data_IF_834612270577
#
_entry.id   IF_834612270577
#
_cell.length_a   1.000
_cell.length_b   1.000
_cell.length_c   1.000
_cell.angle_alpha   90.00
_cell.angle_beta   90.00
_cell.angle_gamma   90.00
#
_symmetry.space_group_name_H-M   'P 1'
#
loop_
_entity.id
_entity.type
_entity.pdbx_description
1 polymer ?
#
# COMPACT_ATOMS: atom_id res chain seq x y z
N UNK A 1 -12.20 9.65 -36.10
CA UNK A 1 -11.79 10.98 -34.79
C UNK A 1 -13.08 11.13 -34.21
N UNK A 2 -13.01 11.19 -32.73
CA UNK A 2 -14.43 11.16 -32.06
C UNK A 2 -14.28 12.71 -31.63
N UNK A 3 -15.49 12.98 -32.12
CA UNK A 3 -16.22 14.09 -31.88
C UNK A 3 -16.32 14.60 -30.20
N UNK A 4 -15.39 15.48 -30.05
CA UNK A 4 -15.42 16.11 -28.50
C UNK A 4 -16.03 16.88 -28.32
N UNK A 5 -17.22 16.20 -27.99
CA UNK A 5 -18.61 16.83 -27.61
C UNK A 5 -18.72 17.74 -26.09
N UNK A 6 -17.45 18.87 -26.43
CA UNK A 6 -17.38 19.71 -24.99
C UNK A 6 -18.42 20.40 -24.62
N UNK A 7 -19.74 19.84 -23.92
CA UNK A 7 -21.09 20.35 -23.36
C UNK A 7 -20.11 20.82 -21.67
N UNK A 8 -20.51 22.02 -22.04
CA UNK A 8 -20.42 22.78 -21.00
C UNK A 8 -20.55 22.39 -19.35
N UNK A 9 -21.87 21.96 -19.42
CA UNK A 9 -22.07 20.68 -18.22
C UNK A 9 -21.35 19.60 -17.49
N UNK A 10 -20.27 19.18 -18.73
CA UNK A 10 -19.14 18.11 -18.15
C UNK A 10 -18.06 18.97 -17.79
N UNK A 11 -18.01 20.33 -17.98
CA UNK A 11 -16.64 20.38 -17.70
C UNK A 11 -16.81 21.05 -15.97
N UNK A 12 -17.92 21.46 -15.78
CA UNK A 12 -18.39 21.89 -14.73
C UNK A 12 -18.48 20.94 -13.44
N UNK A 13 -19.25 19.54 -14.49
CA UNK A 13 -19.27 18.48 -13.28
C UNK A 13 -17.59 17.51 -13.12
N UNK A 14 -16.81 18.04 -13.91
CA UNK A 14 -15.78 17.35 -13.97
C UNK A 14 -14.76 18.57 -12.40
N UNK A 15 -14.92 19.63 -12.79
CA UNK A 15 -14.29 20.07 -11.44
C UNK A 15 -14.99 20.27 -10.12
N UNK A 16 -16.47 19.68 -10.39
CA UNK A 16 -17.26 19.68 -9.13
C UNK A 16 -16.70 18.19 -8.32
N UNK A 17 -16.66 17.29 -9.49
CA UNK A 17 -16.34 16.04 -8.56
C UNK A 17 -14.50 15.88 -8.35
N UNK A 18 -13.93 16.46 -9.26
CA UNK A 18 -12.27 16.67 -8.68
C UNK A 18 -12.13 17.72 -7.49
N UNK A 19 -12.94 18.74 -7.33
CA UNK A 19 -13.05 19.34 -5.83
C UNK A 19 -13.96 18.22 -4.53
N UNK A 20 -14.76 17.74 -4.82
CA UNK A 20 -15.56 16.82 -3.93
C UNK A 20 -14.20 15.52 -3.43
N UNK A 21 -13.84 15.06 -4.49
CA UNK A 21 -12.84 13.64 -4.51
C UNK A 21 -11.51 14.38 -3.36
N UNK A 22 -11.04 15.55 -3.64
CA UNK A 22 -9.85 16.34 -3.53
C UNK A 22 -10.06 16.35 -1.75
N UNK A 23 -11.72 17.04 -1.30
CA UNK A 23 -12.18 17.34 -0.33
C UNK A 23 -12.39 16.09 0.54
N UNK A 24 -12.54 15.21 -0.16
CA UNK A 24 -12.82 13.79 0.56
C UNK A 24 -11.58 13.24 0.91
N UNK A 25 -10.48 13.06 0.20
CA UNK A 25 -9.22 13.03 0.26
C UNK A 25 -8.42 13.46 1.37
N UNK A 26 -8.79 14.63 1.62
CA UNK A 26 -8.10 15.89 2.61
C UNK A 26 -9.09 15.39 3.72
N UNK A 27 -9.97 15.22 3.91
CA UNK A 27 -10.71 14.10 4.95
C UNK A 27 -10.60 12.80 6.05
N UNK A 28 -10.21 11.83 4.95
CA UNK A 28 -9.92 10.63 4.86
C UNK A 28 -8.56 11.11 5.52
N UNK A 29 -7.22 12.15 5.24
CA UNK A 29 -6.15 12.19 5.68
C UNK A 29 -6.14 12.42 7.12
N UNK A 30 -7.01 13.61 7.18
CA UNK A 30 -6.99 14.41 8.86
C UNK A 30 -7.81 13.32 9.57
N UNK A 31 -8.45 12.67 9.02
CA UNK A 31 -9.01 11.00 9.85
C UNK A 31 -8.28 9.79 10.46
N UNK A 32 -7.48 9.67 9.87
CA UNK A 32 -6.01 8.55 9.55
C UNK A 32 -4.92 9.30 10.55
N UNK A 33 -4.93 10.39 10.43
CA UNK A 33 -3.90 11.51 11.40
C UNK A 33 -3.80 11.35 12.84
N UNK A 34 -5.77 12.00 12.74
CA UNK A 34 -6.66 12.01 14.41
C UNK A 34 -6.27 11.02 14.54
N UNK A 35 -6.90 9.45 14.47
CA UNK A 35 -7.51 8.60 15.12
C UNK A 35 -6.91 7.30 15.12
N UNK A 36 -6.61 6.87 13.95
CA UNK A 36 -6.13 5.56 13.72
C UNK A 36 -4.28 5.41 13.73
N UNK A 37 -3.96 6.39 12.94
CA UNK A 37 -1.87 5.85 13.92
C UNK A 37 -1.33 6.27 14.88
N UNK A 38 -2.59 7.33 15.33
CA UNK A 38 -1.88 7.23 16.98
C UNK A 38 -2.07 6.07 17.66
N UNK A 39 -2.38 4.91 17.47
CA UNK A 39 -2.70 3.78 18.12
C UNK A 39 -1.89 2.79 17.60
N UNK A 40 -1.58 2.76 16.44
CA UNK A 40 -0.77 1.63 15.94
C UNK A 40 0.73 1.98 15.77
N UNK A 41 1.57 3.42 15.49
CA UNK A 41 3.04 3.35 15.30
C UNK A 41 3.21 4.98 16.60
N UNK A 42 3.87 4.64 17.51
CA UNK A 42 4.55 6.01 17.97
C UNK A 42 5.87 6.82 17.03
N UNK A 43 6.32 6.14 15.87
CA UNK A 43 7.26 7.08 14.71
C UNK A 43 6.24 7.66 14.10
N UNK A 44 6.95 8.90 14.17
CA UNK A 44 6.59 9.78 13.18
C UNK A 44 6.59 9.76 11.56
N UNK A 45 7.85 9.59 11.65
CA UNK A 45 8.53 9.29 10.06
C UNK A 45 7.06 8.38 9.20
N UNK A 46 6.88 7.01 9.67
CA UNK A 46 5.90 6.27 9.26
C UNK A 46 4.33 6.99 9.38
N UNK A 47 4.42 7.66 9.96
CA UNK A 47 3.24 8.41 10.29
C UNK A 47 2.91 9.38 9.05
N UNK A 48 3.76 9.83 8.61
CA UNK A 48 4.15 11.28 7.77
C UNK A 48 4.21 10.69 6.57
N UNK A 49 4.81 9.81 6.09
CA UNK A 49 4.89 8.66 5.32
C UNK A 49 3.93 8.16 4.42
N UNK A 50 2.90 7.45 5.56
CA UNK A 50 1.72 6.92 5.30
C UNK A 50 0.63 8.24 4.97
N UNK A 51 0.73 9.17 5.41
CA UNK A 51 -0.47 10.36 5.04
C UNK A 51 0.31 10.99 3.70
N UNK A 52 0.94 10.95 3.40
CA UNK A 52 1.45 12.02 2.20
C UNK A 52 1.50 10.35 1.20
N UNK A 53 1.55 9.20 1.33
CA UNK A 53 1.17 8.85 0.18
C UNK A 53 -0.27 8.57 0.12
N UNK A 54 -1.01 8.48 0.85
CA UNK A 54 -2.48 8.50 0.91
C UNK A 54 -3.01 9.84 -0.07
N UNK A 55 -2.41 10.66 0.20
CA UNK A 55 -2.64 12.44 -0.04
C UNK A 55 -2.48 12.33 -1.87
N UNK A 56 -0.79 11.54 -1.91
CA UNK A 56 -1.11 11.70 -3.63
C UNK A 56 -1.41 11.07 -4.34
N UNK A 57 -2.72 10.10 -3.72
CA UNK A 57 -2.79 8.77 -4.17
C UNK A 57 -3.96 8.86 -4.55
N UNK A 58 -4.39 9.84 -3.58
CA UNK A 58 -6.29 10.32 -3.58
C UNK A 58 -6.22 11.69 -4.27
N UNK A 59 -5.00 12.52 -4.33
CA UNK A 59 -5.45 13.53 -5.77
C UNK A 59 -5.04 13.20 -6.80
N UNK A 60 -4.12 11.49 -7.16
CA UNK A 60 -4.07 11.53 -8.83
C UNK A 60 -5.35 10.81 -8.95
N UNK A 61 -6.08 10.38 -8.11
CA UNK A 61 -7.03 9.93 -8.38
C UNK A 61 -8.39 10.84 -8.57
N UNK A 62 -8.12 11.67 -7.86
CA UNK A 62 -9.18 12.57 -8.29
C UNK A 62 -9.19 13.36 -9.47
N UNK A 63 -8.06 13.91 -9.91
CA UNK A 63 -7.50 14.20 -11.02
C UNK A 63 -7.63 13.60 -12.35
N UNK A 64 -7.41 12.28 -12.31
CA UNK A 64 -7.94 11.23 -12.95
C UNK A 64 -9.47 11.10 -13.68
N UNK A 65 -9.93 10.82 -12.20
CA UNK A 65 -11.78 11.15 -12.57
C UNK A 65 -12.68 12.25 -12.68
N UNK A 66 -11.92 13.53 -12.62
CA UNK A 66 -12.11 15.15 -12.67
C UNK A 66 -12.01 15.26 -14.28
N UNK A 67 -10.69 14.52 -14.85
CA UNK A 67 -10.57 14.94 -16.48
C UNK A 67 -11.34 14.09 -17.76
N UNK A 68 -12.03 12.56 -17.18
CA UNK A 68 -12.53 11.74 -17.48
C UNK A 68 -13.96 11.94 -17.27
N UNK A 69 -14.81 12.68 -16.16
CA UNK A 69 -15.71 13.22 -16.24
C UNK A 69 -15.75 14.80 -17.44
N UNK A 70 -15.07 15.41 -17.10
CA UNK A 70 -14.92 16.85 -17.95
C UNK A 70 -14.45 16.68 -19.48
N UNK A 71 -14.78 15.16 -19.70
CA UNK A 71 -14.23 14.77 -21.51
C UNK A 71 -13.21 14.84 -21.67
N UNK A 72 -12.04 14.35 -21.07
CA UNK A 72 -10.84 14.29 -21.80
C UNK A 72 -10.78 12.93 -21.84
N UNK A 73 -10.38 12.43 -22.83
CA UNK A 73 -9.41 11.31 -23.22
C UNK A 73 -8.36 10.70 -21.98
N UNK A 74 -8.25 10.11 -21.22
CA UNK A 74 -7.72 9.99 -20.34
C UNK A 74 -6.82 8.41 -20.59
N UNK A 75 -7.26 7.66 -21.62
CA UNK A 75 -7.01 6.29 -22.04
C UNK A 75 -5.02 6.46 -22.17
N UNK A 76 -4.99 7.46 -23.07
CA UNK A 76 -3.27 7.37 -23.21
C UNK A 76 -2.38 7.93 -21.55
N UNK A 77 -3.34 8.21 -21.10
CA UNK A 77 -2.24 8.63 -19.96
C UNK A 77 -2.52 7.25 -18.50
N UNK A 78 -3.85 6.19 -19.14
CA UNK A 78 -4.28 5.44 -17.86
C UNK A 78 -2.94 4.38 -18.14
N UNK A 79 -2.55 4.11 -19.75
CA UNK A 79 -1.68 3.09 -20.15
C UNK A 79 -0.19 3.02 -19.93
N UNK A 80 0.33 4.67 -19.88
CA UNK A 80 1.48 5.28 -18.87
C UNK A 80 1.15 5.30 -17.49
N UNK A 81 0.21 5.54 -16.77
CA UNK A 81 0.14 4.75 -15.67
C UNK A 81 0.23 3.73 -15.44
N UNK A 82 -0.33 2.93 -16.23
CA UNK A 82 0.02 1.22 -15.67
C UNK A 82 0.95 0.84 -15.77
N UNK A 83 1.46 0.96 -16.68
CA UNK A 83 3.09 0.73 -16.92
C UNK A 83 4.11 0.81 -16.03
N UNK A 84 3.94 2.01 -15.35
CA UNK A 84 4.54 2.68 -14.61
C UNK A 84 4.51 1.80 -13.07
N UNK A 85 3.29 1.59 -12.83
CA UNK A 85 2.90 0.82 -11.85
C UNK A 85 3.54 -0.66 -11.49
N UNK A 86 2.89 -0.97 -12.77
CA UNK A 86 3.79 -2.45 -12.95
C UNK A 86 5.41 -2.74 -13.01
N UNK A 87 6.40 -1.42 -13.42
CA UNK A 87 7.86 -1.25 -13.38
C UNK A 87 7.86 -1.09 -11.40
N UNK A 88 7.08 -0.27 -10.95
CA UNK A 88 7.06 0.01 -9.55
C UNK A 88 6.96 -0.94 -8.59
N UNK A 89 5.82 -2.39 -9.15
CA UNK A 89 5.48 -3.46 -8.60
C UNK A 89 6.52 -4.66 -8.99
N UNK A 90 7.28 -4.49 -10.11
CA UNK A 90 8.56 -5.49 -9.90
C UNK A 90 9.72 -5.08 -9.10
N UNK A 91 9.82 -3.22 -8.65
CA UNK A 91 10.82 -2.78 -7.96
C UNK A 91 10.73 -3.03 -6.50
N UNK A 92 9.53 -3.11 -5.70
CA UNK A 92 9.02 -3.60 -5.05
C UNK A 92 8.40 -5.39 -4.62
N UNK A 93 9.06 -5.84 -5.55
CA UNK A 93 8.50 -7.51 -5.30
C UNK A 93 9.48 -8.09 -4.15
N UNK A 94 10.08 -8.17 -4.26
CA UNK A 94 11.62 -8.57 -3.30
C UNK A 94 11.26 -8.00 -1.92
N UNK A 95 10.88 -7.04 -1.50
CA UNK A 95 10.35 -6.65 -0.28
C UNK A 95 8.48 -7.18 -0.56
N UNK A 96 8.03 -6.94 -1.04
CA UNK A 96 6.61 -7.95 -0.86
C UNK A 96 6.36 -9.24 -0.20
N UNK A 97 7.84 -9.98 -1.08
CA UNK A 97 8.12 -11.69 -0.71
C UNK A 97 8.48 -11.62 0.62
N UNK A 98 9.52 -10.90 1.05
CA UNK A 98 10.29 -10.93 2.85
C UNK A 98 9.21 -10.77 3.30
N UNK A 99 7.73 -9.42 3.16
CA UNK A 99 7.18 -9.59 3.58
C UNK A 99 5.47 -10.47 4.14
N UNK A 100 5.30 -11.04 2.96
CA UNK A 100 4.23 -11.90 2.89
C UNK A 100 5.14 -13.32 3.37
N UNK A 101 6.53 -13.42 3.46
CA UNK A 101 7.25 -14.52 3.95
C UNK A 101 7.12 -14.59 5.72
N UNK A 102 7.43 -13.14 6.21
CA UNK A 102 7.54 -12.90 7.79
C UNK A 102 5.93 -13.95 7.84
N UNK A 103 4.99 -12.79 7.75
CA UNK A 103 3.55 -12.88 7.69
C UNK A 103 3.32 -15.00 7.86
N UNK A 104 3.55 -15.35 6.79
CA UNK A 104 3.19 -16.96 6.75
C UNK A 104 4.38 -18.25 7.62
N UNK A 105 5.43 -17.04 7.98
CA UNK A 105 5.94 -17.79 8.94
C UNK A 105 5.09 -18.14 10.86
N UNK A 106 5.10 -16.81 10.58
CA UNK A 106 3.90 -16.53 12.43
C UNK A 106 2.88 -17.24 12.18
N UNK A 107 2.12 -17.60 11.11
CA UNK A 107 1.10 -18.49 11.20
C UNK A 107 1.04 -19.56 11.09
N UNK A 108 2.18 -20.48 9.92
CA UNK A 108 2.19 -21.75 10.04
C UNK A 108 3.12 -22.45 11.00
N UNK A 109 3.68 -21.39 12.01
CA UNK A 109 4.60 -21.73 13.16
C UNK A 109 5.45 -22.92 12.95
N UNK A 110 6.71 -23.07 11.57
CA UNK A 110 7.25 -23.94 11.33
C UNK A 110 8.09 -24.53 12.25
N UNK A 111 8.44 -23.84 13.48
CA UNK A 111 9.41 -24.34 14.28
C UNK A 111 8.64 -24.04 15.66
N UNK A 112 8.35 -25.06 16.74
CA UNK A 112 7.55 -24.55 17.99
C UNK A 112 8.70 -24.92 18.86
N UNK A 113 9.31 -23.96 19.25
CA UNK A 113 9.88 -24.34 20.86
C UNK A 113 9.18 -25.56 21.18
N UNK A 114 10.03 -26.92 21.41
CA UNK A 114 10.04 -28.26 22.01
C UNK A 114 9.96 -29.45 20.41
N UNK A 115 10.52 -29.18 19.28
CA UNK A 115 10.75 -29.90 17.63
C UNK A 115 11.80 -31.11 18.56
N UNK A 116 11.54 -32.32 17.89
CA UNK A 116 12.56 -32.99 18.44
C UNK A 116 13.70 -32.63 17.38
N UNK A 117 14.96 -32.63 18.09
CA UNK A 117 15.70 -32.47 17.18
C UNK A 117 17.11 -33.46 17.13
N UNK A 118 17.26 -33.93 15.94
CA UNK A 118 18.58 -35.43 15.85
C UNK A 118 19.58 -34.52 15.16
N UNK A 119 20.65 -33.91 15.77
CA UNK A 119 22.08 -33.72 15.70
C UNK A 119 23.00 -34.83 15.96
N UNK A 120 23.37 -35.79 14.60
CA UNK A 120 24.21 -36.62 14.74
C UNK A 120 23.49 -37.88 15.08
N UNK A 121 24.05 -38.28 16.42
CA UNK A 121 23.43 -39.80 16.69
C UNK A 121 22.88 -39.36 18.45
N UNK A 122 22.64 -38.10 18.68
CA UNK A 122 21.64 -37.90 19.87
C UNK A 122 20.38 -36.98 19.44
N UNK A 123 19.36 -37.68 20.21
CA UNK A 123 18.00 -37.88 20.19
C UNK A 123 17.59 -37.13 21.36
N UNK A 124 16.77 -35.71 21.41
CA UNK A 124 16.43 -34.72 22.28
C UNK A 124 15.89 -33.76 22.11
N UNK A 125 14.78 -33.50 23.02
CA UNK A 125 13.89 -31.87 23.15
C UNK A 125 14.84 -30.69 23.36
N UNK A 126 14.88 -29.64 22.30
CA UNK A 126 15.93 -28.74 22.80
C UNK A 126 15.07 -27.67 23.52
N UNK A 127 15.79 -27.63 24.78
CA UNK A 127 15.17 -26.82 25.74
C UNK A 127 15.63 -25.04 25.80
N UNK A 128 16.66 -24.94 25.16
CA UNK A 128 17.07 -23.43 24.95
C UNK A 128 17.81 -23.23 24.26
N UNK A 129 18.33 -22.59 23.23
CA UNK A 129 19.21 -22.09 22.09
C UNK A 129 19.98 -20.71 22.94
N UNK A 130 20.95 -20.74 23.07
CA UNK A 130 22.13 -19.69 23.48
C UNK A 130 23.47 -18.74 22.31
N UNK A 131 23.88 -18.25 22.28
CA UNK A 131 24.34 -16.97 21.11
C UNK A 131 25.93 -18.42 20.96
N UNK A 132 26.30 -19.01 21.79
CA UNK A 132 27.50 -19.79 22.21
C UNK A 132 27.17 -21.68 22.58
N UNK A 133 25.76 -21.48 22.72
CA UNK A 133 25.75 -22.99 22.87
C UNK A 133 24.46 -23.34 22.82
N UNK A 134 23.70 -24.67 22.24
CA UNK A 134 22.49 -24.92 22.08
C UNK A 134 22.41 -26.03 23.48
N UNK A 135 21.15 -25.94 24.36
CA UNK A 135 20.84 -27.05 25.32
C UNK A 135 19.53 -27.99 25.62
#
# INVERSE_FOLDING_TARGET
MGDIRIIPSNIIAGIIAFAVLTAVTGWIKRWIDRRWLRQITTDRGARDALVTIVGYTGFTISLLVGLSIGGVNITGLAVVAGALSVGIGFGLQSIANNFISGIILLFERPIKAGDFVSVGDVEGIVKKISIRATR
#
